data_IF_151221948298
#
_entry.id   IF_151221948298
#
_cell.length_a   1.000
_cell.length_b   1.000
_cell.length_c   1.000
_cell.angle_alpha   90.00
_cell.angle_beta   90.00
_cell.angle_gamma   90.00
#
_symmetry.space_group_name_H-M   'P 1'
#
loop_
_entity.id
_entity.type
_entity.pdbx_description
1 polymer ?
#
# COMPACT_ATOMS: atom_id res chain seq x y z
N UNK A 1 4.58 18.51 1.55
CA UNK A 1 6.05 17.89 1.85
C UNK A 1 5.85 17.13 0.07
N UNK A 2 6.88 17.26 -0.19
CA UNK A 2 7.21 16.21 -1.58
C UNK A 2 7.63 14.92 -1.19
N UNK A 3 6.81 13.76 -1.54
CA UNK A 3 7.52 12.39 -1.37
C UNK A 3 8.13 12.26 -2.97
N UNK A 4 9.13 11.29 -3.13
CA UNK A 4 9.50 11.09 -4.51
C UNK A 4 8.96 9.58 -4.15
N UNK A 5 8.29 9.13 -4.97
CA UNK A 5 7.51 7.76 -4.67
C UNK A 5 8.47 6.75 -5.37
N UNK A 6 9.48 7.32 -6.35
CA UNK A 6 10.18 6.15 -6.92
C UNK A 6 11.58 6.03 -5.71
N UNK A 7 11.73 7.16 -5.31
CA UNK A 7 12.67 6.59 -3.91
C UNK A 7 12.02 5.78 -2.47
N UNK A 8 10.75 6.42 -2.45
CA UNK A 8 9.97 5.19 -1.80
C UNK A 8 10.18 3.67 -1.71
N UNK A 9 9.77 3.46 -3.49
CA UNK A 9 10.01 2.11 -3.76
C UNK A 9 10.97 1.21 -3.82
N UNK A 10 12.34 1.79 -4.46
CA UNK A 10 13.12 1.67 -3.83
C UNK A 10 13.86 1.51 -2.91
N UNK A 11 13.57 2.00 -1.47
CA UNK A 11 13.55 1.37 -0.32
C UNK A 11 12.68 0.28 0.05
N UNK A 12 11.78 0.51 -0.60
CA UNK A 12 10.62 -1.04 -0.33
C UNK A 12 11.36 -2.22 -0.67
N UNK A 13 11.74 -1.84 -2.11
CA UNK A 13 12.40 -3.39 -2.53
C UNK A 13 12.95 -3.39 -2.17
N UNK A 14 14.13 -2.99 -1.81
CA UNK A 14 15.16 -3.22 -0.52
C UNK A 14 15.04 -4.90 0.44
N UNK A 15 13.68 -4.59 0.48
CA UNK A 15 13.00 -5.70 1.95
C UNK A 15 12.99 -6.78 1.13
N UNK A 16 13.83 -8.08 1.78
CA UNK A 16 13.95 -9.18 0.74
C UNK A 16 12.96 -10.32 0.74
N UNK A 17 11.59 -10.02 1.25
CA UNK A 17 10.00 -10.90 1.01
C UNK A 17 9.57 -9.40 0.18
N UNK A 18 9.61 -8.27 -0.12
CA UNK A 18 9.20 -7.60 -1.32
C UNK A 18 9.25 -7.52 -2.55
N UNK A 19 8.40 -7.97 -3.79
CA UNK A 19 9.10 -8.29 -4.97
C UNK A 19 7.89 -6.98 -5.68
N UNK A 20 8.73 -6.59 -6.89
CA UNK A 20 8.30 -5.57 -7.67
C UNK A 20 7.26 -4.17 -6.57
N UNK A 21 7.60 -3.33 -6.21
CA UNK A 21 7.37 -2.28 -5.35
C UNK A 21 7.00 -1.42 -6.31
N UNK A 22 5.73 -0.96 -6.41
CA UNK A 22 5.36 0.62 -7.27
C UNK A 22 4.46 1.32 -5.93
N UNK A 23 5.32 2.46 -5.87
CA UNK A 23 4.25 2.98 -5.17
C UNK A 23 3.63 4.48 -5.52
N UNK A 24 2.37 4.73 -5.25
CA UNK A 24 2.37 6.11 -5.70
C UNK A 24 0.71 6.51 -4.56
N UNK A 25 0.42 7.41 -5.16
CA UNK A 25 -0.63 8.58 -4.24
C UNK A 25 -2.00 8.74 -4.65
N UNK A 26 -2.61 8.08 -3.02
CA UNK A 26 -4.45 7.60 -3.73
C UNK A 26 -5.03 9.05 -2.89
N UNK A 27 -6.37 9.22 -3.58
CA UNK A 27 -6.83 10.31 -2.63
C UNK A 27 -7.86 9.58 -1.59
N UNK A 28 -8.17 10.26 -0.72
CA UNK A 28 -8.72 9.83 0.84
C UNK A 28 -10.25 10.85 0.15
N UNK A 29 -11.45 10.09 0.57
CA UNK A 29 -12.56 11.62 0.96
C UNK A 29 -12.50 12.22 2.15
N UNK A 30 -12.98 13.34 2.12
CA UNK A 30 -12.77 14.04 2.84
C UNK A 30 -11.74 14.51 3.32
N UNK A 31 -10.63 14.21 3.09
CA UNK A 31 -8.95 14.43 3.46
C UNK A 31 -8.51 15.49 2.81
N UNK A 32 -7.76 16.62 2.49
CA UNK A 32 -6.86 17.01 1.86
C UNK A 32 -5.66 16.00 1.23
N UNK A 33 -4.99 16.71 0.42
CA UNK A 33 -3.60 15.90 -0.55
C UNK A 33 -4.25 14.54 -0.48
N UNK A 34 -3.44 13.58 -0.56
CA UNK A 34 -3.34 12.07 -1.10
C UNK A 34 -2.56 11.09 0.46
N UNK A 35 -3.02 10.15 0.63
CA UNK A 35 -2.05 9.35 0.94
C UNK A 35 -1.03 8.33 0.17
N UNK A 36 0.12 7.87 1.04
CA UNK A 36 0.66 6.39 0.26
C UNK A 36 0.43 5.77 0.10
N UNK A 37 0.46 5.04 -0.93
CA UNK A 37 -0.16 3.43 -1.71
C UNK A 37 0.88 2.24 -2.28
N UNK A 38 1.71 1.50 -1.88
CA UNK A 38 2.45 0.42 -2.34
C UNK A 38 1.73 -0.84 -2.54
N UNK A 39 2.44 -1.07 -4.24
CA UNK A 39 1.92 -2.27 -4.65
C UNK A 39 3.00 -2.89 -4.70
N UNK A 40 2.90 -4.37 -4.03
CA UNK A 40 3.83 -5.20 -4.47
C UNK A 40 4.02 -6.92 -4.47
N UNK A 41 4.17 -7.71 -4.72
CA UNK A 41 3.97 -9.11 -4.64
C UNK A 41 4.75 -9.54 -3.25
N UNK A 42 4.55 -10.50 -2.72
CA UNK A 42 5.04 -11.52 -1.92
C UNK A 42 4.74 -12.71 -1.29
N UNK A 43 5.27 -13.73 -1.01
CA UNK A 43 4.46 -14.79 -0.04
C UNK A 43 4.08 -14.26 1.14
N UNK A 44 2.04 -14.27 0.96
CA UNK A 44 1.74 -14.12 1.74
C UNK A 44 1.95 -14.94 3.60
N UNK A 45 2.07 -16.25 3.10
CA UNK A 45 1.97 -17.22 4.18
C UNK A 45 3.59 -17.16 4.83
N UNK A 46 4.31 -16.32 4.21
CA UNK A 46 5.81 -15.79 4.68
C UNK A 46 6.06 -14.52 5.08
N UNK A 47 5.40 -14.02 4.72
CA UNK A 47 5.19 -12.26 5.07
C UNK A 47 5.42 -11.82 6.54
N UNK A 48 6.45 -11.02 7.01
CA UNK A 48 6.47 -11.05 8.44
C UNK A 48 5.79 -9.42 8.17
N UNK A 49 4.69 -9.11 8.92
CA UNK A 49 4.39 -7.68 8.91
C UNK A 49 4.54 -6.94 10.15
N UNK A 50 4.97 -7.41 11.16
CA UNK A 50 5.74 -6.89 11.78
C UNK A 50 7.11 -6.10 11.54
N UNK A 51 7.92 -7.25 10.88
CA UNK A 51 9.16 -6.67 10.74
C UNK A 51 9.19 -5.59 9.59
N UNK A 52 8.00 -5.68 8.77
CA UNK A 52 8.03 -4.96 7.66
C UNK A 52 7.73 -4.01 8.25
N UNK A 53 6.99 -3.53 8.69
CA UNK A 53 6.44 -2.14 9.60
C UNK A 53 7.52 -1.68 10.54
N UNK A 54 8.44 -2.10 11.18
CA UNK A 54 9.69 -1.77 11.93
C UNK A 54 10.48 -1.55 10.84
N UNK A 55 11.06 -1.98 9.58
CA UNK A 55 11.74 -1.66 8.49
C UNK A 55 11.58 -0.57 7.82
N UNK A 56 9.94 -0.26 7.75
CA UNK A 56 9.66 0.90 6.84
C UNK A 56 9.85 2.18 8.25
N UNK A 57 9.43 1.78 9.25
CA UNK A 57 9.54 2.90 10.48
C UNK A 57 11.20 3.13 10.77
N UNK A 58 12.50 2.35 10.50
CA UNK A 58 13.31 2.85 10.26
C UNK A 58 14.07 3.40 9.22
N UNK A 59 13.52 3.03 7.75
CA UNK A 59 14.48 3.20 6.66
C UNK A 59 13.29 4.33 6.01
N UNK A 60 12.25 5.04 6.11
CA UNK A 60 11.57 5.91 5.94
C UNK A 60 10.70 7.10 7.06
N UNK A 61 10.82 8.55 6.91
CA UNK A 61 10.19 9.32 7.89
C UNK A 61 8.70 8.89 7.92
N UNK A 62 7.88 9.38 8.87
CA UNK A 62 6.71 9.31 9.08
C UNK A 62 5.62 9.58 7.71
N UNK A 63 5.91 10.78 6.46
CA UNK A 63 5.33 11.27 5.86
C UNK A 63 5.36 10.33 5.00
N UNK A 64 6.34 9.51 4.19
CA UNK A 64 6.80 9.30 3.50
C UNK A 64 6.55 7.54 3.48
N UNK A 65 5.85 6.99 4.88
CA UNK A 65 5.42 5.69 4.71
C UNK A 65 4.33 5.66 4.07
N UNK A 66 4.38 4.18 3.47
CA UNK A 66 2.75 4.19 2.62
C UNK A 66 1.38 3.76 4.10
N UNK A 67 0.34 4.35 3.23
CA UNK A 67 -0.71 4.14 4.22
C UNK A 67 -1.31 2.33 4.40
N UNK A 68 -1.10 2.36 2.83
CA UNK A 68 -1.90 1.73 1.98
C UNK A 68 -1.02 0.41 1.50
N UNK A 69 -1.11 -0.85 1.26
CA UNK A 69 -0.67 -2.17 1.05
C UNK A 69 -1.53 -2.85 0.17
N UNK A 70 -1.08 -3.20 -1.09
CA UNK A 70 -1.64 -4.18 -1.92
C UNK A 70 -1.23 -4.79 -2.49
N UNK A 71 -1.27 -6.15 -1.70
CA UNK A 71 -0.50 -7.48 -2.60
C UNK A 71 -1.50 -8.08 -3.93
N UNK A 72 -0.21 -8.37 -4.98
CA UNK A 72 -0.54 -8.48 -6.30
C UNK A 72 -0.15 -9.91 -6.27
N UNK A 73 -1.27 -10.49 -6.47
CA UNK A 73 -1.26 -11.95 -6.04
C UNK A 73 -0.58 -12.91 -7.12
N UNK A 74 -1.26 -12.52 -9.08
CA UNK A 74 -0.61 -12.91 -10.10
C UNK A 74 0.34 -12.48 -10.60
N UNK A 75 1.74 -12.86 -10.82
CA UNK A 75 2.29 -11.82 -11.72
C UNK A 75 2.23 -13.11 -13.02
N UNK A 76 1.67 -12.49 -14.12
CA UNK A 76 2.11 -13.08 -15.23
C UNK A 76 3.15 -13.85 -15.36
N UNK A 77 2.81 -15.53 -15.55
CA UNK A 77 4.01 -16.63 -16.15
C UNK A 77 5.10 -16.10 -17.11
N UNK A 78 4.71 -15.08 -18.09
CA UNK A 78 5.63 -14.66 -19.23
C UNK A 78 6.24 -13.80 -18.78
N UNK A 79 6.23 -13.12 -17.36
CA UNK A 79 7.13 -12.09 -16.72
C UNK A 79 6.92 -10.74 -17.48
N UNK A 80 5.65 -10.70 -18.56
CA UNK A 80 5.52 -9.25 -19.05
C UNK A 80 4.66 -8.37 -18.72
N UNK A 81 3.03 -9.04 -17.87
CA UNK A 81 2.39 -8.23 -17.40
C UNK A 81 2.77 -7.51 -16.17
N UNK A 82 2.34 -6.26 -16.22
CA UNK A 82 3.10 -5.22 -15.22
C UNK A 82 1.62 -4.19 -15.15
N UNK A 83 0.81 -4.20 -14.04
CA UNK A 83 0.15 -3.18 -14.13
C UNK A 83 0.86 -1.74 -13.91
N UNK A 84 0.32 -0.63 -15.09
CA UNK A 84 0.11 0.57 -14.73
C UNK A 84 0.37 1.60 -13.92
N UNK A 85 1.06 2.37 -13.31
CA UNK A 85 1.34 3.14 -12.52
C UNK A 85 -0.09 3.68 -12.02
N UNK A 86 -0.75 4.57 -13.13
CA UNK A 86 -2.35 5.41 -13.22
C UNK A 86 -2.90 4.34 -13.22
N UNK A 87 -3.05 2.77 -13.98
CA UNK A 87 -4.52 1.73 -13.19
C UNK A 87 -4.06 1.50 -11.89
N UNK A 88 -2.75 1.67 -11.26
CA UNK A 88 -2.78 1.07 -9.76
C UNK A 88 -3.50 2.44 -8.86
N UNK A 89 -3.56 3.62 -9.91
CA UNK A 89 -3.90 4.57 -8.70
C UNK A 89 -5.32 4.84 -8.89
N UNK A 90 -5.70 4.89 -10.22
CA UNK A 90 -7.32 4.07 -10.22
C UNK A 90 -8.33 3.06 -9.02
N UNK A 91 -7.55 2.52 -9.28
CA UNK A 91 -8.13 1.02 -8.52
C UNK A 91 -7.53 1.17 -7.32
N UNK A 92 -6.78 2.21 -7.01
CA UNK A 92 -6.61 2.46 -5.51
C UNK A 92 -6.68 1.48 -4.35
N UNK A 93 -7.30 1.67 -3.56
CA UNK A 93 -7.62 0.51 -2.40
C UNK A 93 -8.90 0.51 -2.34
N UNK A 94 -9.95 0.66 -3.52
CA UNK A 94 -11.04 0.29 -3.66
C UNK A 94 -10.94 -0.91 -3.92
N UNK A 95 -12.21 -2.13 -2.83
CA UNK A 95 -11.96 -3.19 -2.66
C UNK A 95 -12.95 -3.77 -4.02
N UNK A 96 -13.65 -3.33 -4.63
CA UNK A 96 -14.61 -3.27 -5.66
C UNK A 96 -13.67 -3.31 -7.22
N UNK A 97 -12.60 -2.90 -6.97
CA UNK A 97 -11.52 -2.83 -8.25
C UNK A 97 -10.52 -3.09 -7.95
N UNK A 98 -9.93 -4.07 -7.18
CA UNK A 98 -8.64 -4.46 -7.18
C UNK A 98 -8.39 -5.98 -7.25
N UNK A 99 -9.65 -6.58 -8.09
CA UNK A 99 -9.59 -7.88 -8.65
C UNK A 99 -9.38 -8.87 -7.65
N UNK A 100 -9.84 -8.91 -6.50
CA UNK A 100 -9.49 -10.18 -5.46
C UNK A 100 -7.94 -9.59 -4.57
N UNK A 101 -7.26 -8.80 -4.90
CA UNK A 101 -6.37 -8.22 -4.47
C UNK A 101 -6.26 -8.25 -2.76
N UNK A 102 -5.69 -8.40 -2.11
CA UNK A 102 -5.99 -8.29 -0.83
C UNK A 102 -5.06 -6.85 -0.72
N UNK A 103 -5.87 -6.29 0.35
CA UNK A 103 -5.09 -4.51 0.74
C UNK A 103 -4.91 -4.37 1.85
N UNK A 104 -4.31 -3.89 2.58
CA UNK A 104 -4.19 -3.94 4.00
C UNK A 104 -3.71 -2.23 4.65
N UNK A 105 -3.55 -2.04 5.68
CA UNK A 105 -4.14 -0.50 5.97
C UNK A 105 -3.15 -0.10 7.39
N UNK A 106 -2.19 0.78 7.33
CA UNK A 106 -1.95 1.15 8.40
C UNK A 106 -2.60 2.38 9.41
N UNK A 107 -3.61 2.28 10.19
CA UNK A 107 -4.29 2.75 10.81
C UNK A 107 -4.01 4.30 11.53
N UNK A 108 -4.26 5.03 11.39
CA UNK A 108 -3.66 6.21 12.55
C UNK A 108 -3.12 6.48 13.76
N UNK A 109 -2.13 6.18 13.79
CA UNK A 109 -1.69 6.01 15.61
C UNK A 109 -1.15 4.81 15.84
N UNK A 110 -1.58 4.01 14.67
CA UNK A 110 -0.53 2.64 14.89
C UNK A 110 0.51 2.75 14.06
N UNK A 111 1.46 1.84 14.54
CA UNK A 111 2.76 1.01 13.44
C UNK A 111 2.63 -0.31 13.03
N UNK A 112 1.49 -0.64 12.81
CA UNK A 112 1.10 -1.98 12.26
C UNK A 112 -0.26 -1.98 11.10
N UNK A 113 0.10 -2.51 9.85
CA UNK A 113 -0.35 -3.13 8.46
C UNK A 113 -1.33 -4.22 9.15
N UNK A 114 -2.82 -4.04 8.89
CA UNK A 114 -4.12 -4.94 8.56
C UNK A 114 -4.80 -4.63 8.01
N UNK A 115 -5.51 -5.81 7.47
CA UNK A 115 -6.56 -6.47 6.39
C UNK A 115 -7.17 -5.19 6.46
N UNK A 116 -7.30 -4.67 4.81
CA UNK A 116 -8.58 -3.56 4.94
C UNK A 116 -9.57 -4.04 4.57
N UNK A 117 -10.85 -4.22 5.56
CA UNK A 117 -12.02 -5.11 5.42
C UNK A 117 -13.03 -4.23 5.08
N UNK A 118 -14.47 -4.21 4.85
CA UNK A 118 -15.42 -3.69 4.19
C UNK A 118 -16.13 -2.90 5.62
N UNK A 119 -15.61 -2.70 6.83
CA UNK A 119 -16.22 -1.92 7.85
C UNK A 119 -15.51 -0.96 7.76
N UNK A 120 -13.72 -0.90 7.54
CA UNK A 120 -12.81 -0.33 8.09
C UNK A 120 -13.05 1.01 6.67
N UNK A 121 -13.01 0.13 5.59
CA UNK A 121 -13.32 0.70 4.16
C UNK A 121 -14.98 1.58 3.93
N UNK A 122 -15.85 1.96 4.48
CA UNK A 122 -16.91 2.28 4.55
C UNK A 122 -16.77 3.08 5.59
N UNK A 123 -16.01 3.15 6.69
CA UNK A 123 -15.28 4.42 7.13
C UNK A 123 -14.54 5.34 6.79
N UNK A 124 -13.44 4.97 6.04
CA UNK A 124 -12.46 5.75 5.18
C UNK A 124 -13.92 6.42 4.36
N UNK A 125 -14.43 6.27 3.98
CA UNK A 125 -15.46 6.26 2.54
C UNK A 125 -16.46 7.71 3.55
N UNK A 126 -17.09 7.55 5.07
CA UNK A 126 -17.47 8.19 5.33
C UNK A 126 -16.75 9.35 6.57
N UNK A 127 -15.39 9.28 6.37
CA UNK A 127 -14.73 10.15 6.95
C UNK A 127 -14.39 10.03 8.65
N UNK A 128 -14.44 8.94 8.79
CA UNK A 128 -14.76 8.51 10.03
C UNK A 128 -12.93 8.04 10.38
N UNK A 129 -11.70 7.96 9.68
CA UNK A 129 -10.86 7.81 9.46
C UNK A 129 -9.56 8.79 9.87
N UNK A 130 -9.41 9.44 10.78
CA UNK A 130 -8.39 10.64 10.62
C UNK A 130 -7.26 10.28 10.37
N UNK A 131 -7.54 10.64 9.01
CA UNK A 131 -6.06 10.72 8.43
C UNK A 131 -4.57 11.83 8.70
#
# INVERSE_FOLDING_TARGET
ENVSTNEVAEIINQYSQVNMANVYGVQIPNAEGRAGMVAFNCDLNEFNWDNFAEYMSDALPSYARPVFVRIIKELETTGTFKLKKNELRDEAYHLDKVNNDQVFIKKPGTNSYVELDNETYQDIANGSVPF
#
